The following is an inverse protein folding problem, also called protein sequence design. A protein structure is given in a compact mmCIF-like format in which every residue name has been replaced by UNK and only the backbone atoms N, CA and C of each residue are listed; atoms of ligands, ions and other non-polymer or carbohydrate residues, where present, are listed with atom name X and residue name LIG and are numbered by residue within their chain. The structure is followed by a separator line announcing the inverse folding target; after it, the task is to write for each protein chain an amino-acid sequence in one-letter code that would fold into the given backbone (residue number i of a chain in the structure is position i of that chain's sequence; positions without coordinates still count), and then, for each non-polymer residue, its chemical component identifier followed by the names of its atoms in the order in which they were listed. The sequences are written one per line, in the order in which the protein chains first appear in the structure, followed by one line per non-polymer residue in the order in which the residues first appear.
data_IF_473712448594
#
_entry.id   IF_473712448594
#
_cell.length_a   1.000
_cell.length_b   1.000
_cell.length_c   1.000
_cell.angle_alpha   90.00
_cell.angle_beta   90.00
_cell.angle_gamma   90.00
#
_symmetry.space_group_name_H-M   'P 1'
#
loop_
_entity.id
_entity.type
_entity.pdbx_description
1 polymer ?
#
# COMPACT_ATOMS: atom_id res chain seq x y z
N UNK A 1 17.52 19.19 -25.37
CA UNK A 1 17.11 17.87 -25.29
C UNK A 1 15.19 17.54 -24.91
N UNK A 2 14.69 16.86 -25.99
CA UNK A 2 13.18 16.96 -25.39
C UNK A 2 13.14 15.49 -24.96
N UNK A 3 13.41 14.72 -24.17
CA UNK A 3 13.70 13.53 -23.90
C UNK A 3 12.03 12.50 -23.81
N UNK A 4 10.76 13.10 -24.18
CA UNK A 4 9.71 12.55 -24.95
C UNK A 4 9.28 13.58 -25.93
N UNK A 5 8.77 12.73 -27.10
CA UNK A 5 8.67 13.23 -28.18
C UNK A 5 6.33 13.50 -27.77
N UNK A 6 6.21 12.80 -26.86
CA UNK A 6 4.41 12.89 -26.46
C UNK A 6 4.19 12.65 -24.72
N UNK A 7 3.17 13.83 -24.35
CA UNK A 7 2.43 13.56 -23.42
C UNK A 7 2.17 12.26 -23.21
N UNK A 8 1.78 11.45 -23.66
CA UNK A 8 1.68 10.19 -23.26
C UNK A 8 3.09 9.22 -23.11
N UNK A 9 3.91 9.51 -24.40
CA UNK A 9 5.36 8.91 -23.50
C UNK A 9 6.12 9.09 -22.09
N UNK A 10 6.00 10.69 -21.85
CA UNK A 10 6.14 11.22 -20.41
C UNK A 10 5.18 10.52 -19.25
N UNK A 11 3.50 10.11 -19.84
CA UNK A 11 3.06 9.37 -18.84
C UNK A 11 3.36 8.37 -18.56
N UNK A 12 3.97 7.74 -19.33
CA UNK A 12 4.29 5.86 -19.52
C UNK A 12 5.58 5.60 -18.65
N UNK A 13 6.70 6.58 -19.21
CA UNK A 13 7.92 6.86 -18.63
C UNK A 13 7.34 7.01 -16.73
N UNK A 14 6.78 7.69 -16.84
CA UNK A 14 6.45 8.48 -14.81
C UNK A 14 6.07 7.32 -14.09
N UNK A 15 4.69 6.76 -14.81
CA UNK A 15 4.01 4.98 -14.46
C UNK A 15 5.11 4.04 -14.33
N UNK A 16 6.53 3.99 -14.96
CA UNK A 16 7.33 2.77 -15.20
C UNK A 16 8.02 2.91 -13.86
N UNK A 17 8.21 4.62 -14.10
CA UNK A 17 9.39 4.94 -12.82
C UNK A 17 8.89 4.97 -11.31
N UNK A 18 7.65 5.38 -11.28
CA UNK A 18 7.00 4.82 -10.03
C UNK A 18 7.02 3.52 -9.50
N UNK A 19 6.91 2.58 -10.62
CA UNK A 19 6.50 1.31 -9.87
C UNK A 19 7.98 0.66 -9.54
N UNK A 20 9.15 1.34 -10.23
CA UNK A 20 10.70 0.60 -10.30
C UNK A 20 10.90 1.56 -8.51
N UNK A 21 10.11 2.43 -8.31
CA UNK A 21 10.33 2.91 -6.99
C UNK A 21 9.80 2.74 -6.06
N UNK A 22 8.98 1.68 -5.79
CA UNK A 22 7.57 1.33 -4.96
C UNK A 22 8.34 0.37 -3.85
N UNK A 23 9.73 -0.54 -4.27
CA UNK A 23 10.28 -1.60 -3.55
C UNK A 23 10.93 -0.40 -2.46
N UNK A 24 12.13 0.26 -3.00
CA UNK A 24 13.11 1.30 -2.12
C UNK A 24 12.14 2.48 -0.94
N UNK A 25 11.20 2.71 -1.65
CA UNK A 25 10.19 3.00 -0.61
C UNK A 25 9.14 2.64 0.24
N UNK A 26 8.80 1.20 0.55
CA UNK A 26 8.52 0.70 1.41
C UNK A 26 9.05 0.26 2.45
N UNK A 27 10.10 -0.20 1.91
CA UNK A 27 10.99 -0.85 3.09
C UNK A 27 11.75 0.46 3.53
N UNK A 28 11.57 1.30 3.21
CA UNK A 28 11.54 3.42 4.42
C UNK A 28 11.43 2.99 5.21
N UNK A 29 9.82 3.11 5.01
CA UNK A 29 9.00 2.64 6.41
C UNK A 29 8.94 1.58 6.96
N UNK A 30 9.64 0.32 6.34
CA UNK A 30 9.71 -1.05 7.40
C UNK A 30 10.57 -0.92 8.22
N UNK A 31 11.46 -0.16 7.92
CA UNK A 31 12.98 -0.21 8.36
C UNK A 31 12.94 1.19 9.36
N UNK A 32 11.82 2.16 9.56
CA UNK A 32 11.61 3.35 10.76
C UNK A 32 10.41 2.68 12.02
N UNK A 33 10.14 1.37 11.85
CA UNK A 33 9.26 1.42 12.76
C UNK A 33 9.82 0.19 13.43
N UNK A 34 10.13 -0.14 14.70
CA UNK A 34 10.30 -0.64 15.73
C UNK A 34 9.12 -1.72 16.03
N UNK A 35 8.32 -2.45 15.26
CA UNK A 35 7.44 -3.47 15.74
C UNK A 35 7.58 -4.73 16.47
N UNK A 36 9.58 -4.97 17.06
CA UNK A 36 9.79 -5.92 17.45
C UNK A 36 8.82 -5.98 19.24
N UNK A 37 8.09 -5.16 19.83
CA UNK A 37 7.47 -4.78 20.78
C UNK A 37 6.33 -4.63 21.22
N UNK A 38 5.56 -4.59 19.60
CA UNK A 38 4.01 -3.64 19.58
C UNK A 38 3.07 -5.35 19.75
N UNK A 39 2.17 -4.81 21.02
CA UNK A 39 1.05 -5.89 21.10
C UNK A 39 0.43 -6.48 19.57
N UNK A 40 0.47 -5.01 18.56
CA UNK A 40 -0.59 -5.22 17.24
C UNK A 40 0.71 -4.76 16.25
N UNK A 41 1.64 -5.74 15.86
CA UNK A 41 2.79 -5.08 15.33
C UNK A 41 2.31 -4.11 13.58
N UNK A 42 1.26 -5.41 13.25
CA UNK A 42 0.95 -5.22 11.43
C UNK A 42 -0.10 -3.97 11.85
N UNK A 43 -0.50 -3.11 12.77
CA UNK A 43 -1.63 -2.44 13.00
C UNK A 43 0.04 -1.21 12.89
N UNK A 44 0.75 -1.23 13.80
CA UNK A 44 1.57 0.01 13.79
C UNK A 44 2.20 0.32 12.79
N UNK A 45 2.88 -0.87 12.09
CA UNK A 45 3.58 -0.89 10.88
C UNK A 45 2.76 0.04 9.79
N UNK A 46 1.34 -0.18 9.90
CA UNK A 46 0.36 0.52 8.60
C UNK A 46 -0.03 1.81 9.14
N UNK A 47 -0.25 1.89 10.49
CA UNK A 47 -0.19 3.08 10.91
C UNK A 47 0.60 4.55 10.81
N UNK A 48 1.96 3.56 11.08
CA UNK A 48 3.10 4.47 10.52
C UNK A 48 3.10 5.22 8.86
N UNK A 49 2.91 4.10 7.85
CA UNK A 49 2.70 3.99 6.88
C UNK A 49 1.78 5.23 6.55
N UNK A 50 0.85 5.26 7.19
CA UNK A 50 -0.50 6.38 6.40
C UNK A 50 -0.02 7.72 7.03
N UNK A 51 0.70 7.61 8.03
CA UNK A 51 1.39 9.23 8.54
C UNK A 51 2.10 9.13 7.72
N UNK A 52 3.70 8.86 6.89
CA UNK A 52 3.97 8.99 6.13
C UNK A 52 3.76 9.65 4.73
N UNK A 53 2.57 8.74 4.15
CA UNK A 53 2.07 8.96 3.37
C UNK A 53 1.39 10.52 3.48
N UNK A 54 0.78 10.71 4.50
CA UNK A 54 -0.10 11.78 4.41
C UNK A 54 0.84 13.16 4.89
N UNK A 55 1.97 12.84 5.07
CA UNK A 55 2.60 14.01 5.48
C UNK A 55 4.25 14.07 4.80
N UNK A 56 5.25 12.84 5.06
CA UNK A 56 6.19 13.40 4.38
C UNK A 56 6.17 12.90 2.94
N UNK A 57 5.51 11.80 2.39
CA UNK A 57 5.18 11.25 0.90
C UNK A 57 4.03 12.03 0.34
N UNK A 58 3.49 13.04 0.94
CA UNK A 58 2.09 13.18 0.21
C UNK A 58 2.00 13.32 -0.79
N UNK A 59 2.75 14.44 -1.38
CA UNK A 59 2.64 14.92 -2.85
C UNK A 59 3.17 13.86 -3.88
N UNK A 60 3.98 12.68 -3.29
CA UNK A 60 4.25 11.19 -4.18
C UNK A 60 2.98 10.44 -4.18
N UNK A 61 2.21 10.45 -3.27
CA UNK A 61 1.30 9.79 -3.06
C UNK A 61 -0.10 10.31 -3.92
N UNK A 62 -0.29 11.78 -4.06
CA UNK A 62 -1.06 12.65 -4.56
C UNK A 62 -1.05 12.17 -6.32
N UNK A 63 0.51 12.44 -7.07
CA UNK A 63 0.97 12.13 -8.22
C UNK A 63 0.59 10.72 -8.80
N UNK A 64 0.68 9.68 -7.28
CA UNK A 64 0.25 8.71 -7.67
C UNK A 64 -1.25 8.47 -8.52
N UNK A 65 -1.98 8.77 -7.76
CA UNK A 65 -3.24 8.78 -7.30
C UNK A 65 -3.82 10.11 -8.47
N UNK A 66 -3.38 11.21 -8.83
CA UNK A 66 -3.69 11.54 -10.49
C UNK A 66 -2.88 10.44 -11.76
N UNK A 67 -1.90 9.74 -11.53
CA UNK A 67 -1.59 8.69 -12.48
C UNK A 67 -2.91 7.67 -13.05
N UNK A 68 -2.96 7.64 -11.94
CA UNK A 68 -3.66 6.12 -11.98
C UNK A 68 -5.42 7.00 -12.28
N UNK A 69 -5.79 7.98 -12.31
CA UNK A 69 -6.91 8.91 -12.81
C UNK A 69 -6.83 8.94 -13.86
N UNK A 70 -5.69 9.65 -14.31
CA UNK A 70 -5.38 10.02 -15.74
C UNK A 70 -5.35 8.10 -16.75
N UNK A 71 -4.86 7.60 -16.46
CA UNK A 71 -4.47 5.70 -16.84
C UNK A 71 -6.03 5.48 -17.09
N UNK A 72 -7.53 5.80 -16.36
CA UNK A 72 -8.50 5.46 -16.89
C UNK A 72 -9.31 6.37 -17.55
N UNK A 73 -8.67 7.14 -18.30
CA UNK A 73 -8.81 7.83 -19.48
C UNK A 73 -7.96 7.83 -20.89
N UNK A 74 -7.22 7.00 -20.41
CA UNK A 74 -5.64 6.65 -21.62
C UNK A 74 -5.24 5.40 -21.53
N UNK A 75 -5.55 4.91 -22.30
CA UNK A 75 -5.07 3.22 -22.50
C UNK A 75 -3.80 2.42 -22.48
N UNK A 76 -2.65 3.34 -23.05
CA UNK A 76 -1.59 3.15 -22.59
C UNK A 76 -0.99 3.30 -21.52
N UNK A 77 -1.10 4.38 -20.79
CA UNK A 77 -0.76 4.60 -18.93
C UNK A 77 -1.51 3.44 -18.61
N UNK A 78 -2.65 2.92 -18.60
CA UNK A 78 -3.17 1.95 -17.97
C UNK A 78 -2.40 0.63 -18.18
N UNK A 79 -1.80 0.16 -19.36
CA UNK A 79 -1.37 -1.46 -19.65
C UNK A 79 -0.06 -0.90 -18.89
N UNK A 80 0.77 0.04 -18.85
CA UNK A 80 1.80 0.28 -17.60
C UNK A 80 1.75 0.49 -16.17
N UNK A 81 1.00 0.95 -16.22
CA UNK A 81 -0.18 0.81 -13.89
C UNK A 81 -0.74 -0.36 -13.93
N UNK A 82 -0.95 -1.37 -15.20
CA UNK A 82 -1.64 -3.01 -14.60
C UNK A 82 -0.10 -3.90 -14.10
N UNK A 83 1.32 -3.24 -14.53
CA UNK A 83 2.18 -3.91 -13.83
C UNK A 83 2.77 -3.78 -12.63
N UNK A 84 2.12 -2.65 -12.26
CA UNK A 84 2.33 -2.60 -10.80
C UNK A 84 1.88 -3.21 -9.62
N UNK A 85 0.40 -3.61 -10.15
CA UNK A 85 -0.16 -4.13 -9.11
C UNK A 85 0.18 -5.58 -8.39
N UNK A 86 1.06 -6.83 -9.42
CA UNK A 86 1.21 -8.13 -8.98
C UNK A 86 3.21 -7.70 -8.41
N UNK A 87 3.68 -6.67 -8.78
CA UNK A 87 5.02 -5.72 -8.14
C UNK A 87 4.97 -5.39 -6.60
N UNK A 88 3.84 -4.86 -6.63
CA UNK A 88 3.21 -3.97 -5.32
C UNK A 88 3.34 -5.10 -4.21
N UNK A 89 1.95 -5.99 -4.34
CA UNK A 89 1.78 -7.28 -3.96
C UNK A 89 2.82 -7.78 -3.20
N UNK A 90 3.70 -8.10 -4.47
CA UNK A 90 4.83 -9.01 -4.10
C UNK A 90 5.85 -8.42 -3.03
N UNK A 91 6.00 -7.54 -3.60
CA UNK A 91 7.05 -6.65 -2.17
C UNK A 91 6.62 -6.26 -0.75
N UNK A 92 5.19 -5.99 -1.03
CA UNK A 92 4.18 -5.75 0.25
C UNK A 92 4.44 -7.55 1.32
N UNK A 93 4.10 -8.34 0.84
CA UNK A 93 4.03 -9.61 1.12
C UNK A 93 5.78 -10.13 1.90
N UNK A 94 6.66 -9.99 1.17
CA UNK A 94 8.48 -9.72 1.09
C UNK A 94 8.30 -9.48 2.37
N UNK A 95 8.07 -7.78 2.41
CA UNK A 95 8.37 -6.63 3.41
C UNK A 95 7.54 -7.46 4.67
N UNK A 96 6.51 -7.98 4.95
CA UNK A 96 5.57 -8.85 6.18
C UNK A 96 6.07 -9.53 6.63
N UNK A 97 7.13 -10.91 5.51
CA UNK A 97 7.47 -12.04 5.95
C UNK A 97 8.88 -11.62 6.17
N UNK A 98 9.49 -10.60 6.01
CA UNK A 98 10.83 -10.15 6.49
C UNK A 98 10.60 -9.22 8.08
N UNK A 99 9.44 -8.54 8.70
CA UNK A 99 9.07 -8.29 9.41
C UNK A 99 8.64 -9.47 10.73
N UNK A 100 8.48 -10.48 9.87
CA UNK A 100 7.94 -11.91 10.94
C UNK A 100 6.39 -12.09 10.87
N UNK A 101 5.42 -10.96 10.41
CA UNK A 101 4.45 -10.60 10.20
C UNK A 101 3.10 -11.66 9.39
N UNK A 102 2.70 -12.56 10.31
CA UNK A 102 1.93 -13.41 9.41
C UNK A 102 0.67 -13.04 9.23
N UNK A 103 0.82 -12.30 7.89
CA UNK A 103 -0.54 -12.04 7.15
C UNK A 103 -1.12 -12.98 5.84
N UNK A 104 -1.60 -13.74 6.18
CA UNK A 104 -2.77 -14.85 5.39
C UNK A 104 -2.43 -14.23 3.76
N UNK A 105 -1.91 -15.18 3.08
CA UNK A 105 -1.98 -14.64 1.59
C UNK A 105 -3.39 -14.50 0.83
N UNK A 106 -4.48 -15.01 1.26
CA UNK A 106 -6.03 -14.75 0.69
C UNK A 106 -6.35 -13.31 1.40
N UNK A 107 -5.24 -12.88 2.79
CA UNK A 107 -6.07 -11.62 3.04
C UNK A 107 -5.42 -10.81 2.74
N UNK A 108 -3.92 -10.35 1.68
CA UNK A 108 -3.33 -9.67 1.12
C UNK A 108 -4.01 -8.53 0.38
N UNK A 109 -5.00 -8.90 -0.78
CA UNK A 109 -5.70 -8.49 -1.59
C UNK A 109 -6.41 -7.69 -0.55
N UNK A 110 -7.15 -7.85 0.29
CA UNK A 110 -8.09 -7.11 1.08
C UNK A 110 -7.62 -5.90 1.69
N UNK A 111 -6.30 -6.26 2.27
CA UNK A 111 -5.53 -5.67 2.98
C UNK A 111 -5.05 -4.60 2.06
N UNK A 112 -4.30 -4.69 0.77
CA UNK A 112 -3.77 -3.78 -0.46
C UNK A 112 -4.78 -3.21 -0.71
N UNK A 113 -6.81 -3.59 -1.18
CA UNK A 113 -7.45 -2.66 -1.49
C UNK A 113 -8.05 -1.90 -0.75
N UNK A 114 -8.30 -2.13 0.86
CA UNK A 114 -8.34 -1.32 1.86
C UNK A 114 -7.23 -0.19 2.39
N UNK A 115 -6.32 -0.56 2.59
CA UNK A 115 -4.92 0.17 2.45
C UNK A 115 -4.83 1.41 1.07
N UNK A 116 -5.22 0.81 0.20
CA UNK A 116 -5.25 1.50 -1.14
C UNK A 116 -6.57 2.95 -0.83
N UNK A 117 -8.03 2.48 -0.54
CA UNK A 117 -8.53 3.27 -0.23
C UNK A 117 -8.07 4.42 1.19
N UNK A 118 -7.55 4.14 2.53
CA UNK A 118 -7.42 4.62 3.36
C UNK A 118 -6.10 5.83 2.58
N UNK A 119 -5.34 4.99 2.21
CA UNK A 119 -4.44 6.16 1.51
C UNK A 119 -5.02 7.41 0.77
N UNK A 120 -5.97 6.95 0.02
CA UNK A 120 -6.48 7.72 -1.02
C UNK A 120 -7.43 9.01 -0.49
N UNK A 121 -8.12 8.79 0.68
CA UNK A 121 -8.73 9.40 1.76
C UNK A 121 -8.07 10.10 2.24
N UNK A 122 -6.97 9.50 3.15
CA UNK A 122 -6.19 10.75 4.00
C UNK A 122 -4.81 11.77 2.70
N UNK A 123 -4.68 11.52 1.80
CA UNK A 123 -3.81 11.97 0.88
C UNK A 123 -4.76 13.38 -0.25
N UNK A 124 -5.74 12.59 -0.88
CA UNK A 124 -6.55 13.39 -2.00
C UNK A 124 -7.68 14.11 -0.75
N UNK A 125 -7.91 13.61 0.22
CA UNK A 125 -9.29 14.02 0.98
C UNK A 125 -9.25 15.43 1.41
N UNK A 126 -10.11 16.52 1.56
CA UNK A 126 -10.61 17.67 2.06
C UNK A 126 -9.49 17.63 3.95
N UNK A 127 -8.37 18.39 3.93
CA UNK A 127 -8.34 18.45 5.52
C UNK A 127 -7.06 17.68 5.60
N UNK A 128 -6.87 17.65 7.21
CA UNK A 128 -5.53 17.14 7.52
C UNK A 128 -6.43 16.29 8.71
N UNK A 129 -5.68 14.86 8.41
CA UNK A 129 -6.61 14.09 9.30
C UNK A 129 -5.88 13.83 10.76
N UNK A 130 -6.18 14.16 11.98
CA UNK A 130 -5.68 13.61 13.42
C UNK A 130 -4.86 12.49 13.33
N UNK A 131 -3.68 12.46 13.64
CA UNK A 131 -2.60 11.04 13.92
C UNK A 131 -3.06 10.05 14.76
N UNK A 132 -4.31 10.36 15.68
CA UNK A 132 -5.06 9.22 16.50
C UNK A 132 -6.20 8.85 15.52
N UNK A 133 -6.19 9.57 14.52
CA UNK A 133 -7.64 9.33 13.45
C UNK A 133 -6.95 7.84 12.19
N UNK A 134 -5.59 8.03 12.11
CA UNK A 134 -4.89 7.57 11.57
C UNK A 134 -4.81 6.41 11.88
N UNK A 135 -4.20 6.03 13.44
CA UNK A 135 -4.22 4.70 13.71
C UNK A 135 -4.82 3.90 13.93
N UNK A 136 -6.44 4.63 13.88
CA UNK A 136 -8.00 4.03 14.66
C UNK A 136 -8.55 2.87 12.64
N UNK A 137 -7.98 4.45 11.50
CA UNK A 137 -7.99 3.69 10.11
C UNK A 137 -7.02 2.04 9.89
N UNK A 138 -5.96 2.40 10.48
CA UNK A 138 -5.25 1.39 10.34
C UNK A 138 -5.79 0.05 11.31
N UNK A 139 -6.01 0.25 12.46
CA UNK A 139 -6.47 -0.74 13.50
C UNK A 139 -8.20 -1.20 12.76
N UNK A 140 -8.59 -0.43 12.00
CA UNK A 140 -9.91 -1.02 11.30
C UNK A 140 -9.53 -1.98 9.71
N UNK A 141 -8.65 -1.55 8.99
CA UNK A 141 -8.05 -2.01 7.68
C UNK A 141 -7.75 -3.38 8.29
N UNK A 142 -6.61 -3.28 9.19
CA UNK A 142 -6.11 -4.55 9.95
C UNK A 142 -7.48 -5.98 10.09
N UNK A 143 -8.42 -5.13 11.17
CA UNK A 143 -9.28 -5.49 11.81
C UNK A 143 -10.34 -6.90 10.36
N UNK A 144 -10.50 -5.71 9.39
CA UNK A 144 -11.33 -5.47 8.36
C UNK A 144 -10.83 -6.84 7.09
N UNK A 145 -9.52 -6.75 7.01
CA UNK A 145 -8.88 -7.69 6.00
C UNK A 145 -8.73 -9.19 7.01
N UNK A 146 -8.33 -9.20 8.07
CA UNK A 146 -8.15 -10.02 8.71
C UNK A 146 -9.52 -10.93 9.11
N UNK A 147 -10.49 -10.58 9.37
CA UNK A 147 -11.97 -10.88 9.93
C UNK A 147 -12.66 -11.80 8.63
N UNK A 148 -12.47 -11.28 7.27
CA UNK A 148 -13.20 -11.33 6.04
C UNK A 148 -12.36 -12.61 5.95
N UNK A 149 -11.58 -13.38 6.42
CA UNK A 149 -10.53 -14.66 6.27
C UNK A 149 -10.76 -15.42 7.31
N UNK A 150 -11.32 -15.85 8.17
CA UNK A 150 -11.46 -16.71 9.32
C UNK A 150 -10.41 -18.35 9.70
N UNK A 151 -10.12 -18.37 7.82
CA UNK A 151 -9.98 -19.86 7.57
C UNK A 151 -8.53 -20.44 7.96
N UNK A 152 -7.57 -19.53 8.38
CA UNK A 152 -6.30 -19.58 8.77
C UNK A 152 -5.51 -20.28 10.17
N UNK A 153 -7.01 -20.05 11.15
CA UNK A 153 -6.79 -20.28 12.21
C UNK A 153 -7.63 -22.01 12.79
N UNK A 154 -8.18 -22.50 11.97
CA UNK A 154 -8.55 -24.03 12.53
C UNK A 154 -7.67 -25.09 11.70
N UNK A 155 -6.19 -25.14 11.47
CA UNK A 155 -5.37 -26.07 11.22
C UNK A 155 -4.86 -26.87 12.73
N UNK A 156 -5.64 -27.61 13.58
CA UNK A 156 -5.54 -28.63 14.59
C UNK A 156 -6.49 -29.29 15.41
N UNK A 157 -7.32 -29.84 15.12
CA UNK A 157 -8.11 -31.05 16.06
C UNK A 157 -8.62 -32.04 15.12
N UNK A 158 -7.59 -32.77 15.10
CA UNK A 158 -7.95 -34.54 14.47
C UNK A 158 -9.20 -34.78 15.15
N UNK A 159 -9.92 -36.22 14.29
CA UNK A 159 -10.59 -37.36 15.07
C UNK A 159 -9.03 -38.08 15.39
N UNK A 160 -10.05 -39.48 16.17
CA UNK A 160 -8.90 -40.33 16.31
C UNK A 160 -9.17 -41.65 15.72
#
# INVERSE_FOLDING_TARGET
MNDFRSREELLVATAERVVSLYPADAGRTDRAVDVGGASDPLTELLAASLVDAATVSHDRYLAIFELQLEARRRPAPAAALAHLEPVAAASTADGHAALGLRVPPEAVGSLTTLCGGALFVLVAGPGAVPPDAVRQFARAVVHGALGAHPGGARGRAGPR
#
